data_IF_815666922446
#
_entry.id   IF_815666922446
#
_cell.length_a   1.000
_cell.length_b   1.000
_cell.length_c   1.000
_cell.angle_alpha   90.00
_cell.angle_beta   90.00
_cell.angle_gamma   90.00
#
_symmetry.space_group_name_H-M   'P 1'
#
loop_
_entity.id
_entity.type
_entity.pdbx_description
1 polymer ?
#
# COMPACT_ATOMS: atom_id res chain seq x y z
N UNK A 1 15.82 -20.35 11.28
CA UNK A 1 15.37 -19.02 11.95
C UNK A 1 14.81 -17.73 11.00
N UNK A 2 13.51 -18.37 10.77
CA UNK A 2 12.54 -17.32 9.54
C UNK A 2 11.62 -16.08 10.60
N UNK A 3 11.35 -16.93 12.06
CA UNK A 3 10.42 -16.00 13.31
C UNK A 3 10.57 -15.25 13.24
N UNK A 4 12.10 -14.60 13.20
CA UNK A 4 12.29 -13.50 13.70
C UNK A 4 12.69 -12.26 12.41
N UNK A 5 12.28 -12.84 11.42
CA UNK A 5 12.43 -11.95 9.67
C UNK A 5 11.20 -11.07 9.96
N UNK A 6 11.21 -10.13 9.03
CA UNK A 6 10.20 -9.20 8.53
C UNK A 6 10.36 -9.78 6.68
N UNK A 7 9.70 -9.57 6.16
CA UNK A 7 9.91 -9.68 4.60
C UNK A 7 8.76 -8.27 3.96
N UNK A 8 10.43 -7.69 3.71
CA UNK A 8 9.38 -6.19 2.48
C UNK A 8 9.79 -6.65 0.99
N UNK A 9 8.61 -7.06 0.78
CA UNK A 9 8.81 -7.29 -0.66
C UNK A 9 7.84 -6.23 -1.42
N UNK A 10 8.11 -6.27 -2.95
CA UNK A 10 6.87 -5.47 -4.04
C UNK A 10 5.94 -6.26 -4.26
N UNK A 11 4.71 -5.68 -4.26
CA UNK A 11 3.55 -6.44 -4.79
C UNK A 11 3.77 -6.51 -6.27
N UNK A 12 3.24 -7.87 -7.07
CA UNK A 12 3.63 -8.65 -7.88
C UNK A 12 2.17 -7.56 -8.89
N UNK A 13 2.76 -6.62 -9.47
CA UNK A 13 1.92 -5.68 -10.62
C UNK A 13 2.19 -5.77 -11.59
N UNK A 14 1.53 -5.01 -12.54
CA UNK A 14 1.91 -5.23 -13.95
C UNK A 14 3.42 -3.96 -13.94
N UNK A 15 4.11 -3.91 -14.70
CA UNK A 15 5.38 -3.02 -15.17
C UNK A 15 4.43 -1.36 -15.08
N UNK A 16 5.02 -0.09 -14.94
CA UNK A 16 4.72 1.21 -15.12
C UNK A 16 4.08 1.58 -16.29
N UNK A 17 4.86 1.04 -17.31
CA UNK A 17 4.84 1.43 -18.60
C UNK A 17 2.83 0.34 -19.26
N UNK A 18 2.83 -0.67 -18.64
CA UNK A 18 2.07 -1.84 -19.27
C UNK A 18 0.53 -0.69 -19.55
N UNK A 19 -0.02 -0.49 -20.35
CA UNK A 19 -1.65 -0.28 -20.72
C UNK A 19 -2.59 -0.23 -19.79
N UNK A 20 -2.35 -1.91 -19.43
CA UNK A 20 -3.31 -2.62 -19.04
C UNK A 20 -2.91 -2.35 -17.24
N UNK A 21 -4.25 -2.28 -16.51
CA UNK A 21 -3.89 -2.37 -15.04
C UNK A 21 -4.58 -3.65 -14.69
N UNK A 22 -4.31 -4.15 -13.66
CA UNK A 22 -4.87 -5.31 -13.11
C UNK A 22 -5.55 -4.91 -11.66
N UNK A 23 -6.64 -5.86 -11.69
CA UNK A 23 -7.85 -5.65 -10.81
C UNK A 23 -6.77 -5.90 -9.31
N UNK A 24 -7.50 -5.42 -7.86
CA UNK A 24 -6.40 -5.88 -6.77
C UNK A 24 -6.35 -6.85 -6.44
N UNK A 25 -8.01 -7.69 -6.68
CA UNK A 25 -7.80 -9.42 -6.99
C UNK A 25 -7.01 -10.06 -7.47
N UNK A 26 -6.51 -9.82 -8.77
CA UNK A 26 -5.21 -10.26 -9.42
C UNK A 26 -3.73 -10.08 -8.85
N UNK A 27 -3.62 -8.81 -8.87
CA UNK A 27 -2.38 -8.34 -7.82
C UNK A 27 -2.27 -8.88 -6.84
N UNK A 28 -2.93 -9.49 -5.73
CA UNK A 28 -3.45 -10.31 -4.70
C UNK A 28 -3.43 -11.95 -5.04
N UNK A 29 -3.63 -12.47 -6.28
CA UNK A 29 -3.35 -13.71 -6.51
C UNK A 29 -2.01 -14.21 -6.82
N UNK A 30 -1.51 -13.02 -7.33
CA UNK A 30 -0.26 -13.23 -8.13
C UNK A 30 1.12 -13.08 -7.02
N UNK A 31 0.37 -12.16 -6.11
CA UNK A 31 1.49 -11.86 -4.57
C UNK A 31 1.32 -12.80 -4.30
N UNK A 32 0.12 -13.44 -3.51
CA UNK A 32 0.20 -14.26 -2.43
C UNK A 32 0.61 -15.66 -2.69
N UNK A 33 1.44 -15.82 -3.74
CA UNK A 33 1.33 -17.34 -4.33
C UNK A 33 2.30 -18.40 -2.98
N UNK A 34 2.10 -19.62 -2.64
CA UNK A 34 2.85 -20.31 -1.48
C UNK A 34 4.24 -20.89 -2.46
N UNK A 35 4.27 -20.64 -3.50
CA UNK A 35 5.30 -21.21 -3.96
C UNK A 35 7.03 -20.68 -3.71
N UNK A 36 6.60 -19.45 -3.60
CA UNK A 36 7.77 -18.36 -3.25
C UNK A 36 8.20 -17.96 -1.95
N UNK A 37 7.16 -17.79 -1.01
CA UNK A 37 7.46 -17.45 0.23
C UNK A 37 6.74 -18.66 1.39
N UNK A 38 7.63 -19.49 2.17
CA UNK A 38 7.62 -20.54 3.34
C UNK A 38 6.58 -19.40 4.52
N UNK A 39 5.51 -19.98 4.77
CA UNK A 39 4.52 -20.11 5.88
C UNK A 39 5.21 -19.92 7.06
N UNK A 40 6.57 -20.50 7.16
CA UNK A 40 7.38 -20.35 8.54
C UNK A 40 8.04 -18.67 8.78
N UNK A 41 7.32 -18.24 7.65
CA UNK A 41 7.59 -15.99 7.69
C UNK A 41 6.51 -15.63 8.57
N UNK A 42 6.69 -14.87 9.59
CA UNK A 42 5.51 -14.86 10.36
C UNK A 42 4.82 -13.44 9.40
N UNK A 43 5.61 -13.14 9.21
CA UNK A 43 5.01 -11.62 8.32
C UNK A 43 5.57 -10.67 7.39
N UNK A 44 4.94 -10.27 6.63
CA UNK A 44 5.12 -9.24 5.05
C UNK A 44 4.43 -8.13 5.24
N UNK A 45 5.72 -7.18 5.05
CA UNK A 45 5.27 -5.90 5.20
C UNK A 45 5.23 -5.43 3.68
N UNK A 46 4.48 -5.29 2.88
CA UNK A 46 4.49 -4.96 1.43
C UNK A 46 5.21 -3.06 1.41
N UNK A 47 5.89 -3.36 0.18
CA UNK A 47 6.14 -2.02 -0.12
C UNK A 47 5.12 -1.54 -0.85
N UNK A 48 4.73 -0.01 -1.74
CA UNK A 48 3.77 0.24 -2.59
C UNK A 48 4.34 0.30 -3.64
N UNK A 49 5.69 0.46 -3.97
CA UNK A 49 6.18 1.39 -5.24
C UNK A 49 5.93 2.25 -5.79
N UNK A 50 5.80 2.69 -6.94
CA UNK A 50 4.60 3.71 -7.79
C UNK A 50 3.59 3.50 -7.51
N UNK A 51 2.85 2.92 -6.63
CA UNK A 51 1.04 3.23 -7.18
C UNK A 51 0.65 4.33 -6.14
N UNK A 52 -0.63 4.35 -6.70
CA UNK A 52 -1.08 5.59 -5.69
C UNK A 52 -1.45 4.92 -4.19
N UNK A 53 -2.24 6.17 -3.37
CA UNK A 53 -2.04 6.20 -2.17
C UNK A 53 -3.43 4.81 -1.92
N UNK A 54 -4.35 5.01 -2.76
CA UNK A 54 -5.91 4.22 -2.94
C UNK A 54 -5.36 2.52 -3.65
N UNK A 55 -4.71 2.77 -4.57
CA UNK A 55 -4.13 1.55 -5.56
C UNK A 55 -3.49 0.54 -4.10
N UNK A 56 -2.74 1.00 -3.79
CA UNK A 56 -1.74 0.36 -2.63
C UNK A 56 -2.96 -0.13 -1.65
N UNK A 57 -3.86 0.44 -0.99
CA UNK A 57 -4.63 0.20 -0.11
C UNK A 57 -5.44 -0.58 -0.58
N UNK A 58 -5.80 -0.50 -1.05
CA UNK A 58 -7.04 -1.78 -2.15
C UNK A 58 -6.57 -3.11 -2.55
N UNK A 59 -5.25 -3.06 -2.73
CA UNK A 59 -4.12 -4.12 -3.18
C UNK A 59 -3.78 -4.81 -2.12
N UNK A 60 -3.73 -3.94 -0.68
CA UNK A 60 -3.37 -4.82 0.54
C UNK A 60 -4.68 -5.51 0.81
N UNK A 61 -5.82 -4.83 0.85
CA UNK A 61 -7.19 -4.79 1.14
C UNK A 61 -7.26 -6.57 0.79
N UNK A 62 -7.15 -6.21 -0.63
CA UNK A 62 -7.86 -7.79 -1.49
C UNK A 62 -6.62 -9.20 -1.10
N UNK A 63 -5.57 -8.71 -0.47
CA UNK A 63 -4.39 -9.59 -0.10
C UNK A 63 -5.40 -10.54 1.28
N UNK A 64 -5.24 -9.57 1.85
CA UNK A 64 -6.36 -9.86 3.54
C UNK A 64 -7.75 -10.20 3.36
N UNK A 65 -8.29 -10.08 2.35
CA UNK A 65 -9.52 -10.89 1.78
C UNK A 65 -9.87 -12.15 1.80
N UNK A 66 -8.75 -12.71 1.69
CA UNK A 66 -8.51 -14.40 1.56
C UNK A 66 -7.44 -15.15 2.37
N UNK A 67 -8.10 -15.67 3.50
CA UNK A 67 -7.46 -16.57 4.33
C UNK A 67 -5.97 -16.66 3.33
N UNK A 68 -4.85 -16.29 4.10
CA UNK A 68 -3.34 -16.92 3.92
C UNK A 68 -2.44 -17.17 5.52
N UNK A 69 -1.38 -17.93 5.39
CA UNK A 69 -0.39 -17.97 6.46
C UNK A 69 0.01 -16.99 7.23
N UNK A 70 0.04 -15.63 6.16
CA UNK A 70 0.95 -15.26 6.69
C UNK A 70 0.08 -13.67 7.29
N UNK A 71 0.95 -12.93 8.43
CA UNK A 71 -0.01 -11.61 8.06
C UNK A 71 1.01 -10.81 7.95
N UNK A 72 -0.20 -10.46 6.58
CA UNK A 72 0.09 -9.60 5.35
C UNK A 72 -0.24 -7.76 5.95
N UNK A 73 0.90 -7.17 6.01
CA UNK A 73 0.92 -5.60 6.33
C UNK A 73 1.65 -5.40 5.19
N UNK A 74 1.82 -3.36 5.54
CA UNK A 74 2.26 -2.56 4.71
C UNK A 74 3.11 -2.03 5.47
N UNK A 75 4.33 -1.27 4.91
CA UNK A 75 5.63 -0.52 5.00
C UNK A 75 5.69 0.67 3.95
N UNK A 76 4.92 1.58 4.19
CA UNK A 76 5.00 2.35 3.40
C UNK A 76 5.50 3.38 3.27
N UNK A 77 5.78 4.56 2.10
CA UNK A 77 6.36 5.37 2.64
C UNK A 77 5.29 6.49 1.77
N UNK A 78 5.17 6.56 0.21
CA UNK A 78 4.74 7.32 -0.35
C UNK A 78 3.30 7.56 -0.44
N UNK A 79 2.35 6.14 -0.17
CA UNK A 79 1.26 6.12 -0.20
C UNK A 79 0.59 6.77 1.25
N UNK A 80 1.16 6.83 2.40
CA UNK A 80 1.17 7.20 3.55
C UNK A 80 1.49 9.12 3.90
N UNK A 81 2.33 9.41 3.01
CA UNK A 81 2.49 10.87 3.50
C UNK A 81 2.54 11.98 2.44
N UNK A 82 2.50 11.30 1.25
CA UNK A 82 2.45 12.06 -0.13
C UNK A 82 1.37 13.34 -0.04
N UNK A 83 -0.49 12.71 0.31
CA UNK A 83 -1.37 13.65 0.82
C UNK A 83 -0.83 14.55 2.05
N UNK A 84 -0.37 13.96 2.96
CA UNK A 84 -0.23 14.91 3.89
C UNK A 84 1.04 15.96 3.96
N UNK A 85 1.94 15.31 3.03
CA UNK A 85 2.72 16.58 2.57
C UNK A 85 2.71 18.06 1.84
N UNK A 86 1.50 17.79 0.68
CA UNK A 86 1.07 18.53 -0.05
C UNK A 86 0.18 19.43 0.77
N UNK A 87 -0.66 18.92 1.60
CA UNK A 87 -1.83 19.43 2.42
C UNK A 87 -1.00 20.30 3.13
N UNK A 88 0.10 20.15 3.99
CA UNK A 88 1.16 20.91 5.01
C UNK A 88 1.82 22.07 3.94
N UNK A 89 2.80 21.16 2.75
CA UNK A 89 3.27 22.41 2.14
C UNK A 89 3.90 23.12 2.87
N UNK A 90 4.49 22.55 3.94
CA UNK A 90 5.78 23.52 4.41
C UNK A 90 5.19 24.51 5.45
N UNK A 91 3.91 24.64 6.13
CA UNK A 91 3.06 26.06 6.24
C UNK A 91 2.86 25.28 7.94
N UNK A 92 3.34 26.32 8.41
CA UNK A 92 3.26 25.84 10.32
C UNK A 92 1.50 25.70 10.28
N UNK A 93 0.58 26.73 9.58
CA UNK A 93 -1.05 27.13 9.86
C UNK A 93 -1.55 25.57 9.31
N UNK A 94 -0.56 24.66 8.24
CA UNK A 94 -0.97 23.57 7.84
C UNK A 94 -1.03 22.15 8.20
N UNK A 95 -0.56 22.76 9.94
CA UNK A 95 0.13 21.00 10.68
C UNK A 95 -1.02 20.36 10.84
N UNK A 96 -2.05 21.05 10.84
CA UNK A 96 -3.36 20.06 11.65
C UNK A 96 -4.01 19.45 11.14
N UNK A 97 -4.03 20.26 9.75
CA UNK A 97 -4.64 19.67 8.39
C UNK A 97 -4.13 18.56 7.96
N UNK A 98 -2.74 18.81 7.24
CA UNK A 98 -1.91 17.56 7.19
C UNK A 98 -2.14 15.96 7.78
N UNK A 99 -1.59 16.59 9.26
CA UNK A 99 -2.20 15.23 10.29
C UNK A 99 -2.96 14.37 10.12
N UNK A 100 -3.91 15.41 10.25
CA UNK A 100 -5.70 14.40 9.70
C UNK A 100 -6.06 14.19 8.69
N UNK A 101 -5.04 14.59 7.23
CA UNK A 101 -4.81 13.75 6.16
C UNK A 101 -4.05 12.52 6.20
N UNK A 102 -2.93 12.70 7.13
CA UNK A 102 -1.92 11.39 7.40
C UNK A 102 -2.96 9.96 8.18
N UNK A 103 -3.70 10.77 9.38
CA UNK A 103 -4.24 9.79 10.02
C UNK A 103 -5.73 9.35 8.67
N UNK A 104 -6.09 9.75 8.32
CA UNK A 104 -6.91 9.16 7.48
C UNK A 104 -6.15 8.06 6.32
N UNK A 105 -5.35 8.26 5.89
CA UNK A 105 -4.63 7.43 5.28
C UNK A 105 -4.24 6.01 6.36
N UNK A 106 -3.56 6.12 7.57
CA UNK A 106 -3.28 5.47 8.63
C UNK A 106 -4.20 4.11 8.69
N UNK A 107 -5.77 4.73 9.06
CA UNK A 107 -7.11 3.95 8.70
C UNK A 107 -7.34 3.55 7.76
N UNK A 108 -6.97 4.27 7.07
CA UNK A 108 -7.57 2.99 5.99
C UNK A 108 -6.19 2.23 5.34
N UNK A 109 -5.01 2.21 5.70
CA UNK A 109 -4.42 0.93 5.27
C UNK A 109 -4.50 0.25 6.64
N UNK A 110 -4.78 0.62 8.07
CA UNK A 110 -4.78 -0.28 9.15
C UNK A 110 -6.64 -1.06 8.52
N UNK A 111 -7.28 -0.91 7.95
CA UNK A 111 -8.30 -1.34 7.56
C UNK A 111 -8.51 -2.59 7.01
N UNK A 112 -7.40 -2.10 5.51
CA UNK A 112 -6.72 -3.07 4.56
C UNK A 112 -6.13 -4.30 5.01
N UNK A 113 -5.19 -3.61 6.32
CA UNK A 113 -4.68 -5.11 6.93
C UNK A 113 -5.66 -5.91 7.24
N UNK A 114 -6.96 -5.38 7.66
CA UNK A 114 -7.96 -6.29 8.29
C UNK A 114 -9.19 -6.97 7.39
N UNK A 115 -8.27 -6.28 6.10
CA UNK A 115 -9.97 -6.81 4.74
C UNK A 115 -11.01 -6.32 4.97
N UNK A 116 -11.08 -5.22 5.67
CA UNK A 116 -12.21 -4.50 6.23
C UNK A 116 -12.44 -2.87 5.38
N UNK A 117 -11.37 -2.52 4.05
CA UNK A 117 -11.27 -1.30 3.87
C UNK A 117 -12.55 -1.30 2.44
N UNK A 118 -13.27 -0.30 2.53
CA UNK A 118 -14.22 -0.04 1.73
C UNK A 118 -14.31 0.65 0.50
N UNK A 119 -12.70 1.41 0.54
CA UNK A 119 -12.73 2.37 -0.69
C UNK A 119 -13.87 3.88 -0.79
N UNK A 120 -14.50 4.06 0.17
CA UNK A 120 -15.25 4.99 0.44
C UNK A 120 -14.42 6.46 0.73
N UNK A 121 -15.30 7.78 0.29
CA UNK A 121 -14.37 9.24 1.05
C UNK A 121 -13.01 9.03 -0.28
N UNK A 122 -12.68 8.63 -1.07
CA UNK A 122 -11.20 9.17 -1.64
C UNK A 122 -11.33 10.24 -2.25
N UNK A 123 -10.51 11.04 -2.34
CA UNK A 123 -10.19 12.17 -2.89
C UNK A 123 -9.63 11.56 -4.31
N UNK A 124 -9.53 12.55 -5.61
CA UNK A 124 -8.78 12.36 -6.94
C UNK A 124 -7.24 11.97 -6.66
N UNK A 125 -6.61 13.13 -5.66
CA UNK A 125 -5.86 13.02 -6.05
C UNK A 125 -4.69 12.11 -5.42
N UNK A 126 -5.35 11.28 -4.14
CA UNK A 126 -4.88 10.09 -3.78
C UNK A 126 -4.95 8.87 -4.67
N UNK A 127 -6.26 9.11 -5.79
CA UNK A 127 -5.58 7.90 -7.15
C UNK A 127 -5.05 7.82 -8.02
N UNK A 128 -3.98 9.15 -7.49
CA UNK A 128 -3.10 9.30 -9.11
C UNK A 128 -1.82 8.35 -8.48
N UNK A 129 -1.29 7.47 -9.78
CA UNK A 129 -0.13 6.88 -9.66
C UNK A 129 1.05 7.77 -9.53
N UNK A 130 2.02 7.55 -8.08
CA UNK A 130 3.37 7.94 -8.15
C UNK A 130 4.84 7.67 -8.61
N UNK A 131 4.31 6.87 -9.90
CA UNK A 131 5.82 6.45 -10.99
C UNK A 131 6.46 7.59 -11.37
N UNK A 132 7.93 7.90 -10.93
CA UNK A 132 8.12 8.90 -11.43
C UNK A 132 9.24 8.38 -12.16
N UNK A 133 9.69 7.97 -13.66
CA UNK A 133 11.07 7.51 -14.41
C UNK A 133 11.91 7.79 -14.36
N UNK A 134 13.02 7.78 -13.83
CA UNK A 134 14.20 7.60 -13.93
C UNK A 134 14.49 8.49 -12.40
N UNK A 135 13.29 8.20 -11.58
CA UNK A 135 13.84 8.94 -10.15
C UNK A 135 15.01 8.54 -9.54
N UNK A 136 15.59 9.73 -9.15
CA UNK A 136 17.11 9.70 -8.05
C UNK A 136 16.34 10.71 -6.90
N UNK A 137 17.30 9.78 -6.16
CA UNK A 137 17.22 10.12 -4.20
C UNK A 137 17.75 11.52 -4.19
#
# INVERSE_FOLDING_TARGET
MFEGILLKPSMVTPGAQCKEKATPKKVAEYTLTKRRISPSLPTIMFLSSGQSEVEATLNLNAMNQAPNPWHVSFSYARPLQNTCLKTWGGRSENVKVAQDALLVRAKANSLAQLGKYTGEEESDDSKKGMFVKGYVY
#
